data_IF_457740728506
#
_entry.id   IF_457740728506
#
_cell.length_a   1.000
_cell.length_b   1.000
_cell.length_c   1.000
_cell.angle_alpha   90.00
_cell.angle_beta   90.00
_cell.angle_gamma   90.00
#
_symmetry.space_group_name_H-M   'P 1'
#
loop_
_entity.id
_entity.type
_entity.pdbx_description
1 polymer ?
#
# COMPACT_ATOMS: atom_id res chain seq x y z
N UNK A 1 3.52 -6.25 -21.97
CA UNK A 1 3.38 -6.94 -20.90
C UNK A 1 1.78 -6.95 -21.70
N UNK A 2 1.23 -5.95 -21.40
CA UNK A 2 -0.48 -5.50 -21.56
C UNK A 2 -1.14 -5.99 -22.92
N UNK A 3 0.04 -5.98 -23.73
CA UNK A 3 0.01 -6.26 -25.66
C UNK A 3 0.67 -6.97 -25.80
N UNK A 4 0.30 -8.46 -26.78
CA UNK A 4 1.37 -9.27 -26.83
C UNK A 4 2.44 -8.40 -28.54
N UNK A 5 3.57 -8.95 -28.25
CA UNK A 5 4.87 -8.53 -29.34
C UNK A 5 4.50 -9.34 -30.73
N UNK A 6 3.89 -10.35 -30.73
CA UNK A 6 3.86 -11.52 -31.37
C UNK A 6 3.53 -11.15 -32.93
N UNK A 7 4.33 -11.07 -33.80
CA UNK A 7 3.95 -10.50 -35.48
C UNK A 7 2.32 -11.09 -35.39
N UNK A 8 2.01 -12.40 -35.63
CA UNK A 8 0.57 -12.80 -35.70
C UNK A 8 -0.33 -12.03 -35.18
N UNK A 9 -0.13 -11.37 -33.75
CA UNK A 9 -1.02 -11.07 -32.55
C UNK A 9 -0.71 -10.08 -31.98
N UNK A 10 -0.35 -9.05 -32.95
CA UNK A 10 0.65 -7.72 -32.42
C UNK A 10 -0.29 -6.94 -31.78
N UNK A 11 -0.62 -6.19 -30.82
CA UNK A 11 -1.26 -5.56 -30.34
C UNK A 11 -2.40 -5.78 -29.67
N UNK A 12 -2.78 -7.20 -29.98
CA UNK A 12 -3.64 -7.83 -29.33
C UNK A 12 -3.43 -7.42 -27.39
N UNK A 13 -4.97 -7.58 -26.97
CA UNK A 13 -4.86 -7.46 -25.59
C UNK A 13 -4.22 -8.63 -24.63
N UNK A 14 -3.77 -8.65 -23.97
CA UNK A 14 -3.45 -9.77 -23.14
C UNK A 14 -3.74 -9.89 -21.81
N UNK A 15 -5.43 -9.45 -21.53
CA UNK A 15 -5.83 -8.96 -20.24
C UNK A 15 -7.02 -7.85 -20.52
N UNK A 16 -7.88 -7.99 -20.06
CA UNK A 16 -9.27 -7.99 -20.10
C UNK A 16 -9.32 -6.15 -19.17
N UNK A 17 -9.55 -5.25 -20.32
CA UNK A 17 -9.53 -3.58 -20.32
C UNK A 17 -10.91 -3.25 -21.33
N UNK A 18 -11.41 -2.14 -20.04
CA UNK A 18 -12.59 -1.33 -21.14
C UNK A 18 -12.25 -0.90 -21.42
N UNK A 19 -12.08 -0.64 -22.99
CA UNK A 19 -12.00 0.10 -24.32
C UNK A 19 -12.62 1.41 -24.53
N UNK A 20 -13.71 1.52 -23.93
CA UNK A 20 -14.62 2.89 -23.84
C UNK A 20 -15.86 2.88 -23.54
N UNK A 21 -16.40 3.95 -23.68
CA UNK A 21 -18.02 4.17 -23.40
C UNK A 21 -18.41 3.45 -24.30
N UNK A 22 -19.46 2.18 -24.26
CA UNK A 22 -20.12 1.51 -24.90
C UNK A 22 -19.25 0.69 -25.61
N UNK A 23 -18.13 0.35 -25.43
CA UNK A 23 -17.43 -0.35 -26.45
C UNK A 23 -16.82 -1.28 -25.06
N UNK A 24 -17.56 -2.82 -24.98
CA UNK A 24 -17.22 -3.77 -24.01
C UNK A 24 -16.77 -5.60 -24.43
N UNK A 25 -16.52 -5.33 -25.86
CA UNK A 25 -15.99 -5.90 -26.68
C UNK A 25 -15.09 -6.30 -27.85
N UNK A 26 -14.74 -4.84 -28.21
CA UNK A 26 -13.67 -3.94 -28.91
C UNK A 26 -15.34 -4.17 -30.50
N UNK A 27 -14.34 -4.05 -31.67
CA UNK A 27 -15.29 -3.84 -32.67
C UNK A 27 -15.09 -5.51 -33.43
N UNK A 28 -16.01 -6.28 -33.65
CA UNK A 28 -16.10 -7.50 -33.67
C UNK A 28 -15.05 -7.68 -35.57
N UNK A 29 -13.71 -8.31 -35.27
CA UNK A 29 -12.76 -8.89 -35.93
C UNK A 29 -11.68 -7.63 -35.97
N UNK A 30 -11.37 -7.17 -34.67
CA UNK A 30 -10.34 -6.15 -34.16
C UNK A 30 -9.89 -7.13 -32.87
N UNK A 31 -8.69 -5.91 -31.96
CA UNK A 31 -7.81 -6.69 -30.89
C UNK A 31 -9.41 -6.30 -29.95
N UNK A 32 -9.91 -7.48 -29.84
CA UNK A 32 -10.70 -7.69 -28.77
C UNK A 32 -10.24 -8.87 -27.46
N UNK A 33 -10.54 -8.37 -26.11
CA UNK A 33 -9.95 -9.47 -25.12
C UNK A 33 -10.82 -10.41 -24.90
N UNK A 34 -11.59 -10.28 -25.51
CA UNK A 34 -12.93 -11.59 -25.76
C UNK A 34 -13.99 -11.31 -24.26
N UNK A 35 -14.35 -10.70 -23.83
CA UNK A 35 -14.76 -10.45 -22.39
C UNK A 35 -15.69 -8.98 -22.67
N UNK A 36 -16.83 -8.95 -22.54
CA UNK A 36 -17.67 -8.03 -22.18
C UNK A 36 -17.79 -6.90 -20.66
N UNK A 37 -17.24 -7.75 -19.78
CA UNK A 37 -17.62 -7.36 -18.21
C UNK A 37 -16.07 -8.07 -17.61
N UNK A 38 -15.96 -9.37 -17.07
CA UNK A 38 -15.10 -10.46 -16.51
C UNK A 38 -14.74 -11.32 -17.66
N UNK A 39 -13.18 -11.62 -17.62
CA UNK A 39 -12.78 -12.73 -18.24
C UNK A 39 -12.80 -13.97 -16.98
N UNK A 40 -13.17 -14.75 -17.18
CA UNK A 40 -12.89 -16.28 -16.40
C UNK A 40 -11.21 -15.89 -15.82
N UNK A 41 -11.03 -16.19 -14.52
CA UNK A 41 -9.23 -16.28 -14.19
C UNK A 41 -8.66 -17.37 -15.03
N UNK A 42 -7.45 -17.13 -15.41
CA UNK A 42 -6.20 -17.50 -16.13
C UNK A 42 -7.23 -17.78 -17.96
N UNK A 43 -7.74 -16.95 -18.34
CA UNK A 43 -7.73 -16.79 -19.58
C UNK A 43 -6.99 -15.90 -20.50
N UNK A 44 -6.27 -15.41 -19.61
CA UNK A 44 -4.85 -14.86 -20.18
C UNK A 44 -3.45 -15.61 -19.99
N UNK A 45 -2.63 -15.72 -21.05
CA UNK A 45 -1.09 -16.27 -20.09
C UNK A 45 -0.67 -15.83 -19.30
N UNK A 46 -0.15 -16.56 -18.45
CA UNK A 46 0.33 -15.89 -16.84
C UNK A 46 1.61 -15.16 -17.61
N UNK A 47 2.23 -14.04 -15.71
CA UNK A 47 3.75 -13.36 -16.72
C UNK A 47 4.65 -14.47 -16.84
N UNK A 48 6.51 -14.20 -16.42
CA UNK A 48 7.24 -14.92 -16.00
C UNK A 48 7.33 -15.27 -14.58
N UNK A 49 6.49 -14.52 -13.67
CA UNK A 49 6.56 -15.47 -12.52
C UNK A 49 5.43 -16.58 -12.47
N UNK A 50 4.50 -16.81 -13.48
CA UNK A 50 3.29 -17.50 -13.30
C UNK A 50 1.99 -17.31 -12.97
N UNK A 51 2.22 -15.82 -12.77
CA UNK A 51 0.75 -15.42 -12.12
C UNK A 51 -0.31 -15.27 -13.03
N UNK A 52 -1.18 -15.23 -12.69
CA UNK A 52 -2.21 -15.00 -14.45
C UNK A 52 -2.89 -13.72 -13.87
N UNK A 53 -3.68 -12.87 -14.89
CA UNK A 53 -4.81 -11.59 -14.90
C UNK A 53 -3.63 -10.74 -13.82
N UNK A 54 -2.69 -10.51 -13.66
CA UNK A 54 -2.31 -9.70 -12.93
C UNK A 54 -2.17 -7.94 -13.98
N UNK A 55 -2.98 -7.63 -15.19
CA UNK A 55 -3.15 -6.96 -16.12
C UNK A 55 -5.37 -6.52 -16.33
N UNK A 56 -5.37 -5.40 -16.29
CA UNK A 56 -6.63 -5.27 -16.33
C UNK A 56 -6.84 -4.31 -15.53
N UNK A 57 -8.92 -3.73 -15.73
CA UNK A 57 -8.93 -2.92 -14.99
C UNK A 57 -9.49 -3.12 -13.23
N UNK A 58 -8.38 -3.31 -12.42
CA UNK A 58 -8.82 -3.36 -11.34
C UNK A 58 -7.91 -1.80 -10.54
N UNK A 59 -8.85 -1.72 -9.05
CA UNK A 59 -7.59 -0.46 -8.19
C UNK A 59 -6.87 -1.01 -7.63
N UNK A 60 -5.75 -0.19 -7.51
CA UNK A 60 -4.45 -1.32 -7.23
C UNK A 60 -4.15 -0.53 -5.99
N UNK A 61 -4.12 -1.14 -4.97
CA UNK A 61 -3.22 -0.80 -3.56
C UNK A 61 -1.90 -0.50 -4.18
N UNK A 62 -1.70 1.27 -3.01
CA UNK A 62 -0.40 1.43 -3.02
C UNK A 62 0.24 1.51 -1.63
N UNK A 63 1.53 1.62 -1.55
CA UNK A 63 2.45 1.72 -0.25
C UNK A 63 1.74 2.99 0.61
N UNK A 64 1.31 3.89 -0.11
CA UNK A 64 1.06 5.06 0.73
C UNK A 64 0.25 4.95 2.04
N UNK A 65 0.32 5.48 2.58
CA UNK A 65 -0.24 5.63 3.48
C UNK A 65 -1.03 7.06 3.47
N UNK A 66 -2.87 6.52 3.44
CA UNK A 66 -3.76 7.92 3.40
C UNK A 66 -3.73 8.54 4.45
N UNK A 67 -3.87 10.07 3.56
CA UNK A 67 -4.04 10.86 4.27
C UNK A 67 -5.29 11.98 3.63
N UNK A 68 -5.97 12.42 4.53
CA UNK A 68 -7.34 14.02 3.83
C UNK A 68 -6.49 14.95 3.27
N UNK A 69 -5.37 15.37 4.14
CA UNK A 69 -4.65 16.53 3.36
C UNK A 69 -3.53 16.05 2.97
N UNK A 70 -3.04 16.50 1.50
CA UNK A 70 -1.31 16.17 1.54
C UNK A 70 -0.85 17.55 1.42
N UNK A 71 0.54 17.38 1.66
CA UNK A 71 1.12 18.71 2.56
C UNK A 71 2.02 18.66 0.73
N UNK A 72 1.38 19.85 0.14
CA UNK A 72 2.08 20.00 -0.89
C UNK A 72 3.23 20.34 -0.73
N UNK A 73 4.19 21.14 0.57
CA UNK A 73 5.41 21.73 0.57
C UNK A 73 6.13 20.91 0.50
N UNK A 74 5.76 19.59 0.99
CA UNK A 74 7.36 18.87 1.19
C UNK A 74 7.84 18.11 0.46
N UNK A 75 7.05 18.16 -1.00
CA UNK A 75 7.55 17.29 -2.43
C UNK A 75 6.52 17.52 -3.63
N UNK A 76 7.42 17.83 -4.48
CA UNK A 76 6.68 18.40 -5.75
C UNK A 76 6.12 17.30 -6.65
N UNK A 77 7.70 16.10 -6.29
CA UNK A 77 7.39 15.13 -7.30
C UNK A 77 7.16 13.54 -6.95
N UNK A 78 7.71 13.21 -5.82
CA UNK A 78 6.83 12.07 -4.73
C UNK A 78 6.47 12.17 -3.70
N UNK A 79 5.65 12.65 -3.16
CA UNK A 79 4.99 12.85 -2.06
C UNK A 79 4.44 11.13 -1.30
N UNK A 80 5.62 10.71 -0.42
CA UNK A 80 5.26 9.10 -0.34
C UNK A 80 4.94 9.32 1.87
N UNK A 81 3.91 8.86 1.91
CA UNK A 81 3.84 8.26 3.51
C UNK A 81 3.70 7.06 3.36
N UNK A 82 4.31 6.53 4.63
CA UNK A 82 4.69 4.76 4.94
C UNK A 82 6.01 4.55 5.59
N UNK A 83 6.48 5.46 6.63
CA UNK A 83 8.00 5.42 6.41
C UNK A 83 8.34 4.54 7.59
N UNK A 84 8.61 3.47 7.58
CA UNK A 84 8.93 2.42 8.60
C UNK A 84 10.66 2.08 8.38
N UNK A 85 11.40 2.08 9.51
CA UNK A 85 12.68 2.34 8.95
C UNK A 85 13.08 0.49 9.70
N UNK A 86 13.32 -0.31 9.31
CA UNK A 86 14.18 -1.66 9.87
C UNK A 86 15.05 -1.57 9.38
N UNK A 87 16.12 -2.04 10.35
CA UNK A 87 17.51 -2.91 10.15
C UNK A 87 17.50 -4.46 9.98
N UNK A 88 18.53 -4.91 9.14
CA UNK A 88 19.61 -6.59 9.50
C UNK A 88 19.24 -6.69 10.77
N UNK A 89 18.38 -8.05 11.42
CA UNK A 89 19.01 -8.83 12.34
C UNK A 89 20.09 -9.09 12.51
N UNK A 90 21.10 -8.74 13.20
CA UNK A 90 22.53 -9.73 13.25
C UNK A 90 22.97 -10.58 14.60
N UNK A 91 23.36 -11.79 14.22
CA UNK A 91 23.01 -12.64 15.22
C UNK A 91 24.40 -12.50 16.31
N UNK A 92 24.63 -13.13 17.29
CA UNK A 92 25.70 -13.07 18.10
C UNK A 92 27.17 -13.54 17.44
N UNK A 93 27.31 -13.94 16.14
CA UNK A 93 28.16 -14.35 14.98
C UNK A 93 28.38 -13.34 14.26
N UNK A 94 27.92 -12.18 14.38
CA UNK A 94 27.96 -11.42 13.42
C UNK A 94 27.82 -11.35 11.71
N UNK A 95 26.49 -12.47 11.95
CA UNK A 95 26.31 -12.42 10.61
C UNK A 95 24.50 -12.36 10.42
N UNK A 96 24.02 -11.98 9.56
CA UNK A 96 22.98 -10.97 9.18
C UNK A 96 21.91 -12.73 9.71
N UNK A 97 20.78 -12.83 10.26
CA UNK A 97 19.78 -13.95 10.66
C UNK A 97 18.71 -13.82 9.44
N UNK A 98 18.77 -15.20 8.95
CA UNK A 98 17.70 -15.80 8.23
C UNK A 98 16.55 -16.12 8.66
N UNK A 99 15.27 -16.11 8.33
CA UNK A 99 14.03 -16.44 8.87
C UNK A 99 14.28 -17.80 8.38
N UNK A 100 14.11 -18.58 9.55
CA UNK A 100 13.73 -20.17 9.25
C UNK A 100 12.52 -20.28 10.10
N UNK A 101 12.29 -21.98 9.54
CA UNK A 101 10.69 -22.48 9.75
C UNK A 101 9.72 -21.95 11.07
N UNK A 102 11.06 -22.22 11.69
CA UNK A 102 10.93 -22.39 13.54
C UNK A 102 10.66 -20.83 13.99
N UNK A 103 10.93 -19.49 12.99
CA UNK A 103 10.97 -18.48 13.18
C UNK A 103 10.35 -17.75 12.78
N UNK A 104 8.99 -18.45 12.42
CA UNK A 104 8.29 -17.55 11.71
C UNK A 104 7.36 -16.94 12.53
N UNK A 105 6.85 -15.57 12.40
CA UNK A 105 6.32 -14.69 12.67
C UNK A 105 4.88 -14.61 12.32
N UNK A 106 3.51 -14.80 13.12
CA UNK A 106 2.06 -14.89 12.41
C UNK A 106 1.68 -13.61 13.04
N UNK A 107 1.28 -12.66 12.29
CA UNK A 107 0.16 -11.68 12.93
C UNK A 107 -1.72 -12.19 12.80
N UNK A 108 -2.15 -11.82 13.33
CA UNK A 108 -3.82 -12.19 13.30
C UNK A 108 -4.55 -11.14 12.83
N UNK A 109 -4.89 -11.22 11.85
CA UNK A 109 -6.03 -9.94 11.49
C UNK A 109 -7.09 -9.82 11.76
N UNK A 110 -7.75 -8.71 12.08
CA UNK A 110 -9.13 -8.27 12.95
C UNK A 110 -10.29 -9.69 12.52
N UNK A 111 -9.80 -10.21 11.05
CA UNK A 111 -11.56 -10.54 10.67
C UNK A 111 -10.91 -12.26 11.36
N UNK A 112 -9.60 -12.53 12.36
CA UNK A 112 -9.49 -14.07 12.70
C UNK A 112 -8.26 -14.75 11.96
N UNK A 113 -7.95 -14.49 10.51
CA UNK A 113 -6.99 -14.90 9.67
C UNK A 113 -5.51 -15.16 10.71
N UNK A 114 -5.34 -16.22 10.62
CA UNK A 114 -3.51 -16.00 11.05
C UNK A 114 -2.97 -16.11 9.21
N UNK A 115 -1.97 -14.71 9.50
CA UNK A 115 -1.42 -14.84 8.11
C UNK A 115 0.35 -14.90 9.19
N UNK A 116 1.36 -14.70 8.15
CA UNK A 116 2.69 -15.00 7.89
C UNK A 116 2.92 -13.71 7.95
N UNK A 117 3.71 -12.51 8.88
CA UNK A 117 4.51 -11.64 8.47
C UNK A 117 5.80 -11.43 7.66
N UNK A 118 6.49 -12.88 8.15
CA UNK A 118 7.73 -13.12 7.01
C UNK A 118 8.00 -14.41 6.68
N UNK A 119 8.40 -14.47 5.47
CA UNK A 119 8.38 -15.66 4.60
C UNK A 119 9.53 -16.65 5.00
N UNK A 120 10.16 -17.84 4.73
CA UNK A 120 10.98 -18.66 5.60
C UNK A 120 12.62 -17.98 4.00
N UNK A 121 13.31 -17.74 4.66
CA UNK A 121 14.26 -17.45 3.37
C UNK A 121 14.58 -15.97 3.50
N UNK A 122 13.63 -15.36 3.98
CA UNK A 122 14.23 -13.80 4.02
C UNK A 122 15.13 -13.69 4.79
N UNK A 123 15.29 -11.80 4.79
CA UNK A 123 16.57 -11.61 5.91
C UNK A 123 15.67 -10.97 7.36
N UNK A 124 15.58 -11.29 8.03
CA UNK A 124 14.91 -11.16 9.26
C UNK A 124 15.37 -9.03 9.65
N UNK A 125 14.14 -8.79 9.79
CA UNK A 125 14.19 -7.36 10.02
C UNK A 125 13.88 -6.78 11.36
N UNK A 126 14.52 -5.65 12.39
CA UNK A 126 13.58 -5.57 13.01
C UNK A 126 14.19 -4.29 13.30
N UNK A 127 13.31 -3.49 14.28
CA UNK A 127 12.78 -1.98 13.94
C UNK A 127 14.54 -1.47 14.69
N UNK A 128 14.73 -0.25 14.30
CA UNK A 128 15.91 0.72 14.71
C UNK A 128 15.40 1.28 15.77
N UNK A 129 16.65 0.68 16.64
CA UNK A 129 16.73 1.77 17.83
C UNK A 129 17.94 2.52 18.44
N UNK A 130 17.66 3.11 19.92
CA UNK A 130 18.14 4.38 19.87
C UNK A 130 19.76 4.65 20.00
N UNK A 131 20.27 3.34 19.84
CA UNK A 131 22.00 3.56 19.17
C UNK A 131 21.92 3.67 17.75
N UNK A 132 20.98 3.00 17.08
CA UNK A 132 20.98 3.58 15.58
C UNK A 132 20.74 4.83 15.16
N UNK A 133 19.67 5.79 15.92
CA UNK A 133 18.86 7.32 15.64
C UNK A 133 19.74 7.91 16.11
N UNK A 134 20.52 7.61 17.40
CA UNK A 134 21.63 8.73 17.93
C UNK A 134 22.81 9.55 16.94
N UNK A 135 22.25 10.71 16.97
CA UNK A 135 22.73 11.72 15.99
C UNK A 135 21.94 11.47 14.37
N UNK A 136 21.00 10.95 14.35
CA UNK A 136 20.66 10.46 12.76
C UNK A 136 19.86 12.10 13.36
N UNK A 137 19.56 12.98 11.72
CA UNK A 137 18.53 14.23 11.77
C UNK A 137 17.67 13.78 10.98
N UNK A 138 17.25 12.58 10.48
CA UNK A 138 16.27 12.39 9.47
C UNK A 138 15.10 11.11 10.38
N UNK A 139 15.27 10.90 11.06
CA UNK A 139 14.33 10.28 11.92
C UNK A 139 14.83 9.89 13.22
N UNK A 140 13.96 9.48 14.66
CA UNK A 140 14.13 9.50 15.98
C UNK A 140 13.56 8.59 15.99
N UNK A 141 12.38 7.91 15.66
CA UNK A 141 12.10 6.46 15.73
C UNK A 141 12.07 5.26 14.79
N UNK A 142 11.36 3.74 14.56
CA UNK A 142 11.60 2.91 13.57
C UNK A 142 10.25 3.47 12.67
N UNK A 143 9.39 3.80 13.27
CA UNK A 143 8.13 4.27 12.68
C UNK A 143 7.19 5.50 12.94
N UNK A 144 8.00 6.14 11.66
CA UNK A 144 7.09 7.30 11.21
C UNK A 144 5.88 7.42 10.54
N UNK A 145 5.59 6.66 10.50
CA UNK A 145 4.05 6.74 9.45
C UNK A 145 3.19 7.99 9.54
N UNK A 146 3.37 8.46 11.24
CA UNK A 146 2.32 9.14 11.98
C UNK A 146 3.10 10.31 11.85
N UNK A 147 4.03 10.96 11.70
CA UNK A 147 5.31 11.64 12.01
C UNK A 147 4.74 13.18 11.64
N UNK A 148 4.33 13.79 12.28
CA UNK A 148 3.37 14.75 11.81
C UNK A 148 2.19 15.08 11.85
N UNK A 149 1.76 14.10 11.77
CA UNK A 149 0.38 13.58 11.90
C UNK A 149 -0.35 14.37 13.23
N UNK A 150 -1.39 15.40 13.46
CA UNK A 150 -2.37 15.43 14.44
C UNK A 150 -3.69 16.59 14.13
N UNK A 151 -4.55 15.86 14.43
CA UNK A 151 -5.44 16.79 14.48
C UNK A 151 -5.82 17.80 15.34
N UNK A 152 -5.78 18.83 15.61
CA UNK A 152 -6.19 19.70 17.12
C UNK A 152 -7.56 19.78 17.43
N UNK A 153 -8.13 19.81 16.32
CA UNK A 153 -9.57 19.97 16.69
C UNK A 153 -10.20 18.90 17.04
N UNK A 154 -9.73 17.38 16.69
CA UNK A 154 -10.53 16.36 17.62
C UNK A 154 -9.89 15.64 19.20
N UNK A 155 -8.55 17.00 19.21
CA UNK A 155 -8.33 16.58 20.82
C UNK A 155 -9.10 17.48 21.66
N UNK A 156 -9.52 16.98 23.00
CA UNK A 156 -10.34 17.82 24.43
C UNK A 156 -9.81 18.94 24.21
N UNK A 157 -8.59 19.48 23.86
CA UNK A 157 -7.94 20.49 24.50
C UNK A 157 -8.09 21.54 22.78
N UNK A 158 -9.07 21.48 21.85
CA UNK A 158 -9.19 22.34 20.76
C UNK A 158 -9.81 23.69 21.09
N UNK A 159 -9.65 23.90 21.82
CA UNK A 159 -9.89 25.52 22.47
C UNK A 159 -8.96 26.47 23.90
N UNK A 160 -8.17 25.45 23.93
CA UNK A 160 -7.27 26.03 25.01
C UNK A 160 -6.12 27.35 24.59
N UNK A 161 -6.11 28.43 24.38
CA UNK A 161 -5.39 29.59 23.87
C UNK A 161 -4.50 30.21 24.78
N UNK A 162 -4.18 28.83 25.73
CA UNK A 162 -3.33 29.24 27.30
C UNK A 162 -2.78 28.06 27.90
N UNK A 163 -1.65 27.20 27.19
CA UNK A 163 -1.13 26.13 28.21
C UNK A 163 -0.11 25.06 27.34
N UNK A 164 1.09 25.54 27.05
CA UNK A 164 1.79 24.36 27.39
C UNK A 164 2.03 23.10 26.55
N UNK A 165 2.78 23.15 25.09
CA UNK A 165 3.28 22.18 24.40
C UNK A 165 3.96 20.51 24.94
N UNK A 166 3.56 20.73 26.25
CA UNK A 166 4.45 19.56 26.84
C UNK A 166 3.38 18.13 27.75
N UNK A 167 2.37 18.46 26.89
CA UNK A 167 1.52 17.62 27.83
C UNK A 167 1.46 16.15 26.18
N UNK A 168 2.57 15.74 26.31
CA UNK A 168 2.97 13.92 25.50
C UNK A 168 1.81 13.98 24.49
N UNK A 169 1.72 14.32 23.56
CA UNK A 169 0.56 14.38 22.22
C UNK A 169 1.03 14.88 21.18
N UNK A 170 2.53 15.23 21.31
CA UNK A 170 3.19 15.21 19.91
C UNK A 170 3.12 14.19 19.16
N UNK A 171 2.55 14.94 17.91
CA UNK A 171 3.14 14.31 16.03
C UNK A 171 3.50 12.81 15.87
N UNK A 172 2.82 11.82 17.34
CA UNK A 172 3.14 10.52 16.93
C UNK A 172 1.46 9.65 17.35
N UNK A 173 1.12 10.29 17.44
CA UNK A 173 -0.81 10.12 17.22
C UNK A 173 -1.18 10.61 15.78
N UNK A 174 -1.82 9.77 15.10
CA UNK A 174 -2.55 10.18 14.27
C UNK A 174 -4.17 11.03 14.75
N UNK A 175 -4.92 10.95 13.51
CA UNK A 175 -6.56 11.29 13.79
C UNK A 175 -7.01 10.08 14.96
N UNK A 176 -7.65 10.86 15.52
CA UNK A 176 -8.44 10.06 17.01
C UNK A 176 -9.51 8.93 16.00
N UNK A 177 -8.81 8.27 15.79
CA UNK A 177 -9.43 6.42 15.14
C UNK A 177 -9.50 5.95 16.71
N UNK A 178 -10.75 5.19 16.12
CA UNK A 178 -11.32 3.61 17.10
C UNK A 178 -9.93 3.01 16.94
N UNK A 179 -9.72 2.54 18.09
CA UNK A 179 -8.57 1.57 18.29
C UNK A 179 -8.93 0.28 18.58
N UNK A 180 -8.89 -0.76 18.23
CA UNK A 180 -9.46 -1.95 17.53
C UNK A 180 -8.27 -2.81 18.31
N UNK A 181 -8.48 -3.60 19.72
CA UNK A 181 -7.34 -4.89 19.86
C UNK A 181 -8.06 -6.01 19.11
N UNK A 182 -7.85 -7.73 18.90
CA UNK A 182 -7.67 -8.70 18.54
C UNK A 182 -6.52 -9.40 19.57
N UNK A 183 -6.58 -9.89 20.79
CA UNK A 183 -5.91 -11.42 21.28
C UNK A 183 -6.07 -12.18 21.17
N UNK A 184 -5.32 -13.53 21.17
CA UNK A 184 -5.59 -14.75 21.59
C UNK A 184 -5.11 -15.37 22.77
N UNK A 185 -6.68 -15.72 23.65
CA UNK A 185 -6.31 -16.23 24.92
C UNK A 185 -5.32 -17.41 25.20
N UNK A 186 -5.01 -17.87 25.77
CA UNK A 186 -3.96 -19.16 26.54
C UNK A 186 -4.84 -20.57 25.48
N UNK A 187 -5.58 -20.40 25.48
CA UNK A 187 -6.55 -21.49 24.58
C UNK A 187 -6.55 -21.76 23.19
N UNK A 188 -6.22 -20.27 22.89
CA UNK A 188 -6.18 -20.03 21.18
C UNK A 188 -7.37 -19.52 20.53
N UNK A 189 -8.37 -19.05 21.61
CA UNK A 189 -9.40 -18.61 21.14
C UNK A 189 -9.18 -16.70 20.62
N UNK A 190 -9.88 -16.43 20.05
CA UNK A 190 -9.72 -14.81 19.32
C UNK A 190 -10.87 -13.86 20.23
N UNK A 191 -9.69 -13.23 21.27
CA UNK A 191 -11.03 -11.58 22.20
C UNK A 191 -10.42 -10.38 20.98
N UNK A 192 -11.86 -10.81 20.74
CA UNK A 192 -11.77 -9.44 20.16
C UNK A 192 -12.29 -8.13 21.10
N UNK A 193 -11.57 -7.21 21.29
CA UNK A 193 -11.81 -5.97 21.96
C UNK A 193 -12.11 -4.37 21.29
N UNK A 194 -13.38 -3.98 20.87
CA UNK A 194 -13.61 -2.84 20.55
C UNK A 194 -13.86 -1.71 21.16
N UNK A 195 -12.98 -1.29 20.30
CA UNK A 195 -13.45 0.33 21.14
C UNK A 195 -14.67 1.09 21.28
N UNK A 196 -15.24 1.33 22.21
CA UNK A 196 -16.85 1.63 22.26
C UNK A 196 -16.77 3.15 22.89
N UNK A 197 -15.53 4.02 22.73
CA UNK A 197 -15.54 5.75 23.14
C UNK A 197 -16.49 6.15 21.63
N UNK A 198 -17.37 6.99 22.24
CA UNK A 198 -18.46 8.11 21.70
C UNK A 198 -17.23 9.35 21.41
N UNK A 199 -16.22 9.47 21.67
CA UNK A 199 -14.91 10.50 21.60
C UNK A 199 -13.88 10.55 20.54
N UNK A 200 -14.63 8.84 19.22
CA UNK A 200 -13.49 8.95 18.39
C UNK A 200 -14.03 10.06 17.18
N UNK A 201 -13.36 10.29 16.39
CA UNK A 201 -13.58 11.53 15.36
C UNK A 201 -13.31 11.16 14.23
N UNK A 202 -12.19 10.05 13.71
CA UNK A 202 -12.24 9.83 12.20
C UNK A 202 -12.29 8.56 12.38
N UNK A 203 -12.27 7.80 11.18
CA UNK A 203 -12.16 6.39 10.66
C UNK A 203 -10.95 6.09 10.00
N UNK A 204 -10.12 7.11 10.08
CA UNK A 204 -8.67 7.32 9.21
C UNK A 204 -7.43 6.48 10.46
N UNK A 205 -6.77 5.68 10.20
CA UNK A 205 -5.42 5.38 11.05
C UNK A 205 -4.47 5.14 10.21
N UNK A 206 -3.75 4.88 10.65
CA UNK A 206 -2.10 4.16 10.22
C UNK A 206 -1.75 2.81 9.63
N UNK A 207 -3.45 2.22 9.17
CA UNK A 207 -3.48 1.15 8.55
C UNK A 207 -4.37 1.01 7.50
N UNK A 208 -4.80 2.59 7.17
CA UNK A 208 -5.71 2.79 5.73
C UNK A 208 -4.53 3.01 4.71
N UNK A 209 -4.78 2.73 3.82
CA UNK A 209 -3.78 2.96 2.94
C UNK A 209 -4.42 2.83 1.20
N UNK A 210 -3.70 3.82 0.75
CA UNK A 210 -4.17 4.62 -0.79
C UNK A 210 -4.28 3.05 -1.57
N UNK A 211 -5.46 3.85 -2.23
CA UNK A 211 -5.72 2.84 -4.14
C UNK A 211 -5.66 3.58 -4.60
N UNK A 212 -5.56 3.27 -5.89
CA UNK A 212 -5.11 4.15 -7.41
C UNK A 212 -5.86 3.58 -8.71
N UNK A 213 -6.32 4.60 -9.77
CA UNK A 213 -6.85 3.52 -11.01
C UNK A 213 -8.20 3.42 -10.81
N UNK A 214 -8.63 2.53 -11.79
CA UNK A 214 -10.16 1.65 -11.20
C UNK A 214 -10.35 0.66 -12.01
N UNK A 215 -11.50 0.58 -11.41
CA UNK A 215 -12.23 -1.03 -11.61
C UNK A 215 -13.17 -0.56 -12.30
N UNK A 216 -13.07 -2.06 -12.94
CA UNK A 216 -15.12 -2.45 -13.79
C UNK A 216 -16.15 -2.17 -12.93
N UNK A 217 -16.51 -1.40 -11.41
CA UNK A 217 -17.06 -1.08 -10.91
C UNK A 217 -17.10 0.53 -10.61
N UNK A 218 -16.45 1.25 -11.04
CA UNK A 218 -15.98 2.46 -11.20
C UNK A 218 -16.55 3.07 -12.39
N UNK A 219 -16.82 4.36 -12.16
CA UNK A 219 -17.57 5.42 -12.89
C UNK A 219 -16.40 6.10 -13.72
N UNK A 220 -16.43 6.83 -14.33
CA UNK A 220 -15.20 8.11 -15.60
C UNK A 220 -14.96 8.70 -14.69
N UNK A 221 -15.46 9.71 -13.22
CA UNK A 221 -15.05 10.34 -12.19
C UNK A 221 -13.67 9.90 -11.69
N UNK A 222 -13.98 8.25 -11.15
CA UNK A 222 -13.24 7.69 -10.03
C UNK A 222 -12.01 7.27 -11.24
N UNK A 223 -11.53 7.64 -12.29
CA UNK A 223 -10.80 7.39 -12.85
C UNK A 223 -9.51 8.66 -13.39
N UNK A 224 -9.69 9.14 -12.30
CA UNK A 224 -9.17 10.44 -12.46
C UNK A 224 -7.65 10.03 -11.88
N UNK A 225 -6.25 10.56 -12.29
CA UNK A 225 -5.13 10.20 -11.80
C UNK A 225 -4.87 10.67 -10.28
N UNK A 226 -5.20 11.46 -10.28
CA UNK A 226 -5.41 13.17 -9.40
C UNK A 226 -6.08 12.30 -7.97
N UNK A 227 -6.62 11.71 -8.05
CA UNK A 227 -7.85 10.77 -7.21
C UNK A 227 -7.46 9.76 -5.93
N UNK A 228 -7.63 10.13 -4.85
CA UNK A 228 -6.78 9.26 -3.90
C UNK A 228 -7.64 8.77 -3.08
N UNK A 229 -8.25 7.24 -3.26
CA UNK A 229 -8.77 6.53 -2.62
C UNK A 229 -8.53 5.88 -1.57
N UNK A 230 -9.46 5.70 -0.60
CA UNK A 230 -8.71 4.74 0.41
C UNK A 230 -9.22 3.39 1.18
N UNK A 231 -8.57 2.48 1.66
CA UNK A 231 -9.95 1.33 2.14
C UNK A 231 -8.24 0.76 3.75
N UNK A 232 -8.72 0.25 4.55
CA UNK A 232 -8.42 -0.31 5.45
C UNK A 232 -7.11 -2.12 4.72
N UNK A 233 -5.86 -1.54 5.48
CA UNK A 233 -4.89 -2.57 4.59
C UNK A 233 -5.27 -3.87 4.63
N UNK A 234 -6.24 -4.67 6.11
CA UNK A 234 -6.54 -5.73 6.36
C UNK A 234 -7.65 -6.20 5.69
N UNK A 235 -8.62 -5.49 5.40
CA UNK A 235 -9.73 -5.87 4.14
C UNK A 235 -9.51 -5.76 2.66
N UNK A 236 -9.92 -7.08 1.90
CA UNK A 236 -9.91 -7.40 0.80
C UNK A 236 -11.27 -7.12 -0.20
N UNK A 237 -11.29 -6.27 -1.25
CA UNK A 237 -11.82 -6.77 -2.23
C UNK A 237 -11.80 -7.45 -3.54
N UNK A 238 -13.18 -7.77 -4.12
CA UNK A 238 -12.92 -8.05 -5.78
C UNK A 238 -12.26 -7.55 -6.78
N UNK A 239 -12.27 -6.29 -6.15
CA UNK A 239 -12.10 -4.98 -7.64
C UNK A 239 -10.79 -4.20 -6.92
N UNK A 240 -9.65 -4.19 -5.92
CA UNK A 240 -8.54 -3.79 -5.31
C UNK A 240 -7.63 -4.83 -5.41
N UNK A 241 -6.50 -4.66 -6.23
CA UNK A 241 -5.39 -5.69 -6.55
C UNK A 241 -4.02 -5.09 -6.43
N UNK A 242 -2.90 -5.66 -6.70
CA UNK A 242 -2.13 -5.08 -6.94
C UNK A 242 -1.44 -5.47 -8.47
N UNK A 243 -0.02 -4.27 -8.39
CA UNK A 243 0.80 -4.09 -9.27
C UNK A 243 2.26 -4.40 -9.04
N UNK A 244 2.85 -4.93 -8.97
CA UNK A 244 4.11 -5.08 -9.14
C UNK A 244 5.11 -3.65 -9.60
N UNK A 245 5.95 -2.92 -8.48
CA UNK A 245 6.82 -2.05 -8.83
C UNK A 245 8.31 -2.42 -8.37
N UNK A 246 9.37 -1.92 -9.36
CA UNK A 246 10.63 -2.15 -9.11
C UNK A 246 11.50 -1.13 -9.05
N UNK A 247 12.06 -0.85 -8.45
CA UNK A 247 12.85 0.62 -8.39
C UNK A 247 14.43 -0.11 -9.79
N UNK A 248 14.08 0.90 -10.47
CA UNK A 248 15.18 0.96 -11.19
C UNK A 248 16.40 0.82 -10.95
N UNK A 249 17.29 0.04 -11.73
CA UNK A 249 18.57 -0.22 -11.24
C UNK A 249 19.44 0.15 -12.22
N UNK A 250 20.41 1.32 -12.40
CA UNK A 250 21.27 2.03 -13.45
C UNK A 250 20.70 3.17 -13.97
N UNK A 251 21.67 3.48 -14.61
CA UNK A 251 21.56 5.09 -14.88
C UNK A 251 20.17 5.65 -16.39
N UNK A 252 20.34 6.32 -16.45
CA UNK A 252 18.65 6.73 -16.85
C UNK A 252 18.74 6.28 -18.66
N UNK A 253 19.91 6.62 -18.94
CA UNK A 253 20.54 6.55 -20.68
C UNK A 253 21.81 6.68 -20.82
N UNK A 254 22.70 5.47 -21.44
CA UNK A 254 23.93 5.81 -22.04
C UNK A 254 23.85 6.47 -23.27
N UNK A 255 23.07 6.31 -24.02
CA UNK A 255 23.49 7.51 -25.25
C UNK A 255 22.94 8.98 -24.93
N UNK A 256 24.44 10.02 -25.23
CA UNK A 256 23.69 11.18 -25.45
C UNK A 256 23.07 11.89 -26.40
N UNK A 257 23.11 10.79 -27.08
CA UNK A 257 22.68 11.67 -28.33
C UNK A 257 21.14 11.55 -29.08
N UNK A 258 20.25 11.51 -28.21
CA UNK A 258 19.00 12.04 -28.65
C UNK A 258 18.52 13.79 -28.25
N UNK A 259 18.61 14.03 -29.37
CA UNK A 259 17.80 15.40 -29.73
C UNK A 259 16.68 15.35 -29.43
N UNK A 260 16.20 16.21 -29.08
CA UNK A 260 14.56 16.37 -29.49
C UNK A 260 14.19 16.61 -30.96
N UNK A 261 13.17 15.93 -31.28
CA UNK A 261 12.64 15.98 -32.05
C UNK A 261 11.91 17.02 -32.29
N UNK A 262 12.03 18.24 -33.36
CA UNK A 262 11.26 19.52 -32.95
C UNK A 262 10.30 18.95 -33.98
#
# INVERSE_FOLDING_TARGET
YTRSGKRKKRGDQLANFKQGKGDYGGIAGWSDDGADITAQVKSFEPNDFGLYDMAGNVAEWVADVYRPIVDDDYNDFNYYRGNVYTKNAIGEDGKVTVVRVDSIIYDTLPNGKIVAVNLPGEVQQVAVDEAETYLRTNFSTSDNRNYRDGDKRSTRHFESFNEDENEDGGSSKMYNAPKHKVDSDTFGNLVRQYDKSDKRTSLINDEVRVYKGGSWKDRAFWLDPAQRRYFPQDMATDYIGFRCAMSRVGSKSKNKNKKARN
#
